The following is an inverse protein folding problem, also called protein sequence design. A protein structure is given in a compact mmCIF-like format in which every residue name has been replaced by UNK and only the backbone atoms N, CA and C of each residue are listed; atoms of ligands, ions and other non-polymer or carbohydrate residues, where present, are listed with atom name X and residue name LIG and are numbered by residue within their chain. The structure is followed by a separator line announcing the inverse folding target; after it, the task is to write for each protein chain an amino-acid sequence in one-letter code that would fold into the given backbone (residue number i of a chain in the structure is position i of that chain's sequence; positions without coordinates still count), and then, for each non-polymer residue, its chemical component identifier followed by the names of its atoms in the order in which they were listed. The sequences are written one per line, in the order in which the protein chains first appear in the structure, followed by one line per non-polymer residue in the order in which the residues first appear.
data_IF_310920753743
#
_entry.id   IF_310920753743
#
_cell.length_a   1.000
_cell.length_b   1.000
_cell.length_c   1.000
_cell.angle_alpha   90.00
_cell.angle_beta   90.00
_cell.angle_gamma   90.00
#
_symmetry.space_group_name_H-M   'P 1'
#
loop_
_entity.id
_entity.type
_entity.pdbx_description
1 polymer ?
#
# COMPACT_ATOMS: atom_id res chain seq x y z
N UNK A 1 -32.92 70.34 -18.69
CA UNK A 1 -32.30 69.32 -19.35
C UNK A 1 -31.83 68.44 -18.18
N UNK A 2 -32.31 67.71 -17.95
CA UNK A 2 -31.57 66.52 -16.87
C UNK A 2 -31.00 65.38 -17.09
N UNK A 3 -29.71 64.91 -16.60
CA UNK A 3 -28.92 64.30 -17.08
C UNK A 3 -28.91 62.82 -16.33
N UNK A 4 -29.48 61.98 -16.42
CA UNK A 4 -29.51 60.61 -15.49
C UNK A 4 -28.37 60.03 -15.50
N UNK A 5 -27.04 59.71 -14.30
CA UNK A 5 -26.85 59.14 -14.20
C UNK A 5 -26.58 57.50 -13.78
N UNK A 6 -26.25 56.63 -14.79
CA UNK A 6 -26.48 55.18 -14.39
C UNK A 6 -25.29 54.95 -14.33
N UNK A 7 -25.25 54.38 -13.03
CA UNK A 7 -24.46 53.90 -11.95
C UNK A 7 -23.87 52.33 -12.67
N UNK A 8 -23.40 52.01 -13.28
CA UNK A 8 -22.53 50.81 -14.00
C UNK A 8 -21.86 50.23 -12.50
N UNK A 9 -22.91 48.65 -12.32
CA UNK A 9 -22.22 47.98 -11.22
C UNK A 9 -21.07 46.81 -11.95
N UNK A 10 -20.03 47.26 -11.24
CA UNK A 10 -19.33 46.18 -11.82
C UNK A 10 -18.99 44.81 -10.95
N UNK A 11 -19.67 44.12 -11.48
CA UNK A 11 -19.94 42.86 -10.86
C UNK A 11 -17.97 42.03 -10.84
N UNK A 12 -17.67 42.17 -9.69
CA UNK A 12 -16.54 41.38 -10.07
C UNK A 12 -16.20 39.98 -9.17
N UNK A 13 -16.70 39.03 -10.35
CA UNK A 13 -16.10 37.56 -9.94
C UNK A 13 -15.62 37.18 -9.31
N UNK A 14 -14.95 36.91 -7.86
CA UNK A 14 -13.81 36.59 -7.42
C UNK A 14 -14.28 34.75 -7.64
N UNK A 15 -13.06 34.50 -8.50
CA UNK A 15 -13.21 33.34 -8.64
C UNK A 15 -11.92 32.75 -7.07
N UNK A 16 -12.36 32.00 -6.43
CA UNK A 16 -11.39 31.11 -5.64
C UNK A 16 -11.39 30.15 -5.91
N UNK A 17 -9.65 29.97 -6.32
CA UNK A 17 -9.13 28.82 -6.42
C UNK A 17 -9.16 28.32 -5.05
N UNK A 18 -9.74 26.49 -5.21
CA UNK A 18 -9.90 25.87 -3.81
C UNK A 18 -7.96 25.49 -3.97
N UNK A 19 -7.51 26.09 -3.51
CA UNK A 19 -6.02 24.94 -3.23
C UNK A 19 -6.42 24.01 -2.77
N UNK A 20 -6.19 22.71 -4.29
CA UNK A 20 -6.05 21.66 -3.90
C UNK A 20 -5.34 20.85 -2.66
N UNK A 21 -5.76 20.33 -1.73
CA UNK A 21 -4.98 19.89 -0.60
C UNK A 21 -3.49 19.04 -1.18
N UNK A 22 -2.82 19.41 -1.29
CA UNK A 22 -1.73 19.01 -1.61
C UNK A 22 -1.20 18.01 -0.55
N UNK A 23 -1.07 16.49 -0.36
CA UNK A 23 -0.71 15.51 -0.06
C UNK A 23 0.55 15.49 0.58
N UNK A 24 1.07 16.12 1.83
CA UNK A 24 2.60 16.08 2.51
C UNK A 24 3.69 14.85 2.17
N UNK A 25 4.79 15.54 2.18
CA UNK A 25 5.53 14.49 2.14
C UNK A 25 5.98 13.84 3.26
N UNK A 26 5.90 14.42 4.32
CA UNK A 26 5.27 13.84 5.62
C UNK A 26 4.61 12.55 6.25
N UNK A 27 3.83 12.90 5.41
CA UNK A 27 2.12 12.13 6.10
C UNK A 27 2.59 10.85 5.10
N UNK A 28 2.82 11.04 3.64
CA UNK A 28 3.79 9.38 3.04
C UNK A 28 4.72 9.19 3.18
N UNK A 29 5.60 9.69 4.13
CA UNK A 29 6.85 9.03 5.26
C UNK A 29 6.46 8.34 6.27
N UNK A 30 5.55 8.79 7.26
CA UNK A 30 4.73 8.26 8.20
C UNK A 30 4.41 7.59 7.83
N UNK A 31 3.66 6.99 6.71
CA UNK A 31 2.95 5.60 6.24
C UNK A 31 3.60 4.46 5.75
N UNK A 32 5.03 4.68 4.96
CA UNK A 32 6.00 4.25 4.71
C UNK A 32 6.51 3.87 5.69
N UNK A 33 7.04 4.18 7.07
CA UNK A 33 7.39 4.02 8.14
C UNK A 33 6.29 2.71 8.93
N UNK A 34 5.08 3.46 8.92
CA UNK A 34 4.06 2.40 9.53
C UNK A 34 3.92 0.76 8.65
N UNK A 35 4.32 0.80 7.80
CA UNK A 35 4.34 -0.15 6.84
C UNK A 35 5.43 -1.42 6.83
N UNK A 36 7.00 -0.49 7.06
CA UNK A 36 7.97 -1.07 6.99
C UNK A 36 8.16 -1.57 8.53
N UNK A 37 7.68 -1.24 9.28
CA UNK A 37 7.41 -1.67 10.59
C UNK A 37 6.63 -2.39 10.83
N UNK A 38 4.96 -2.65 10.15
CA UNK A 38 4.19 -4.03 10.04
C UNK A 38 4.80 -4.73 9.21
N UNK A 39 5.59 -5.24 8.54
CA UNK A 39 6.53 -5.88 7.90
C UNK A 39 7.43 -6.47 8.26
N UNK A 40 8.06 -5.94 9.43
CA UNK A 40 9.12 -6.30 10.22
C UNK A 40 8.99 -6.72 11.22
N UNK A 41 8.01 -6.26 11.67
CA UNK A 41 7.07 -6.93 13.47
C UNK A 41 6.88 -7.93 13.71
N UNK A 42 8.02 -8.76 14.27
CA UNK A 42 8.07 -10.34 14.36
C UNK A 42 7.04 -10.69 15.37
N UNK A 43 5.93 -11.57 14.94
CA UNK A 43 5.43 -12.54 15.37
C UNK A 43 5.92 -13.29 15.27
N UNK A 44 6.64 -14.08 16.36
CA UNK A 44 7.39 -15.33 16.33
C UNK A 44 8.51 -15.35 15.23
N UNK A 45 9.06 -16.70 14.67
CA UNK A 45 10.38 -17.46 14.53
C UNK A 45 10.54 -16.97 12.96
N UNK A 46 9.57 -16.07 12.63
CA UNK A 46 9.94 -15.79 10.99
C UNK A 46 9.35 -14.60 10.88
N UNK A 47 10.28 -14.08 10.06
CA UNK A 47 10.00 -11.99 9.73
C UNK A 47 9.83 -12.28 8.48
N UNK A 48 9.24 -11.10 7.94
CA UNK A 48 9.34 -11.20 6.49
C UNK A 48 10.72 -10.21 6.28
N UNK A 49 11.38 -10.22 5.40
CA UNK A 49 12.59 -9.51 4.93
C UNK A 49 12.12 -8.63 4.08
N UNK A 50 12.36 -6.90 4.36
CA UNK A 50 12.01 -6.05 3.56
C UNK A 50 13.32 -5.87 2.97
N UNK A 51 13.53 -5.63 1.62
CA UNK A 51 14.55 -5.34 0.42
C UNK A 51 14.83 -3.65 0.21
N UNK A 52 15.06 -3.18 0.87
CA UNK A 52 14.89 -1.88 1.03
C UNK A 52 13.78 -0.95 1.56
N UNK A 53 13.32 0.04 1.68
CA UNK A 53 12.29 0.46 2.37
C UNK A 53 11.19 0.76 1.31
N UNK A 54 10.05 1.19 1.90
CA UNK A 54 8.83 1.46 1.00
C UNK A 54 8.84 2.87 0.50
N UNK A 55 8.24 3.04 -0.34
CA UNK A 55 8.06 4.16 -1.09
C UNK A 55 6.55 4.57 -1.25
N UNK A 56 6.36 5.82 -0.75
CA UNK A 56 5.06 6.33 -1.27
C UNK A 56 4.99 7.81 -2.31
N UNK A 57 3.93 7.48 -3.33
CA UNK A 57 3.92 8.62 -4.18
C UNK A 57 2.36 9.47 -3.82
N UNK A 58 2.31 10.10 -4.46
CA UNK A 58 1.01 10.95 -4.49
C UNK A 58 0.80 11.11 -5.49
N UNK A 59 -0.64 10.71 -6.58
CA UNK A 59 -0.91 10.97 -8.16
C UNK A 59 -2.23 11.52 -8.25
N UNK A 60 -2.39 12.59 -8.19
CA UNK A 60 -3.42 14.05 -8.81
C UNK A 60 -4.60 13.12 -8.94
N UNK A 61 -5.74 13.09 -8.73
CA UNK A 61 -6.94 12.46 -9.41
C UNK A 61 -7.08 11.04 -9.49
N UNK A 62 -5.70 10.05 -8.68
CA UNK A 62 -5.67 8.89 -8.43
C UNK A 62 -5.82 8.40 -6.82
N UNK A 63 -5.00 9.18 -6.30
CA UNK A 63 -4.51 8.94 -4.71
C UNK A 63 -2.93 8.79 -4.29
N UNK A 64 -2.74 7.89 -3.10
CA UNK A 64 -1.73 7.58 -2.73
C UNK A 64 -1.44 6.40 -3.13
N UNK A 65 0.02 5.79 -3.57
CA UNK A 65 0.69 4.29 -4.23
C UNK A 65 1.75 4.05 -3.22
N UNK A 66 1.43 2.92 -2.92
CA UNK A 66 3.05 2.87 -1.90
C UNK A 66 3.21 1.44 -2.54
N UNK A 67 5.00 1.19 -2.72
CA UNK A 67 5.90 0.48 -3.11
C UNK A 67 6.31 -0.06 -2.42
N UNK A 68 6.40 -1.97 -2.26
CA UNK A 68 7.78 -2.48 -1.41
C UNK A 68 8.55 -3.74 -1.96
N UNK A 69 9.76 -4.14 -1.61
CA UNK A 69 10.04 -4.88 -2.27
C UNK A 69 10.60 -6.06 -0.96
N UNK A 70 9.80 -7.39 -1.33
CA UNK A 70 9.55 -8.43 0.12
C UNK A 70 10.48 -9.68 0.14
N UNK A 71 11.40 -10.43 0.37
CA UNK A 71 11.67 -11.57 0.67
C UNK A 71 10.46 -12.63 1.36
N UNK A 72 9.68 -13.35 1.76
CA UNK A 72 8.53 -13.95 2.24
C UNK A 72 9.49 -14.80 3.65
N UNK A 73 10.60 -14.89 3.47
CA UNK A 73 11.19 -15.56 4.47
C UNK A 73 13.11 -15.33 4.17
N UNK A 74 13.64 -14.94 5.37
CA UNK A 74 15.67 -15.00 5.31
C UNK A 74 15.40 -16.57 4.85
N UNK A 75 15.94 -16.90 3.36
CA UNK A 75 16.38 -17.77 2.76
C UNK A 75 17.82 -18.04 3.24
N UNK A 76 18.63 -19.37 3.27
CA UNK A 76 19.97 -19.51 3.32
C UNK A 76 20.57 -19.14 1.69
N UNK A 77 21.55 -18.26 1.92
CA UNK A 77 22.31 -18.18 0.57
C UNK A 77 23.24 -18.48 0.23
N UNK A 78 23.27 -19.55 -1.08
CA UNK A 78 24.20 -20.25 -1.33
C UNK A 78 25.62 -19.84 -1.01
N UNK A 79 26.30 -20.42 -0.77
CA UNK A 79 27.66 -20.11 -0.30
C UNK A 79 28.42 -21.01 -1.57
N UNK A 80 30.19 -19.83 -1.47
CA UNK A 80 30.71 -21.11 -2.86
C UNK A 80 31.33 -22.20 -2.63
N UNK A 81 30.75 -22.98 -1.39
CA UNK A 81 30.93 -24.05 -0.81
C UNK A 81 30.28 -25.05 -0.93
N UNK A 82 28.76 -24.39 -0.99
CA UNK A 82 27.23 -25.14 -1.00
C UNK A 82 26.91 -24.45 -2.26
N UNK A 83 26.91 -25.12 -3.34
CA UNK A 83 26.51 -24.43 -4.82
C UNK A 83 25.05 -25.19 -5.28
N UNK A 84 24.46 -26.41 -4.64
CA UNK A 84 23.28 -26.48 -4.48
C UNK A 84 22.70 -26.64 -3.33
N UNK A 85 21.49 -26.31 -3.22
CA UNK A 85 19.97 -26.75 -2.41
C UNK A 85 19.80 -27.97 -1.85
N UNK A 86 20.01 -28.72 -0.51
CA UNK A 86 19.38 -29.96 -0.62
C UNK A 86 17.39 -29.84 -1.34
N UNK A 87 17.48 -30.92 -2.05
CA UNK A 87 15.56 -30.89 -2.24
C UNK A 87 14.81 -30.86 -1.30
N UNK A 88 14.92 -31.64 0.03
CA UNK A 88 14.09 -31.14 1.25
C UNK A 88 13.74 -29.64 1.74
N UNK A 89 14.96 -29.32 1.58
CA UNK A 89 15.22 -27.68 2.11
C UNK A 89 14.24 -26.85 0.92
N UNK A 90 14.68 -26.91 -0.26
CA UNK A 90 13.54 -26.43 -1.63
C UNK A 90 11.98 -26.54 -1.03
N UNK A 91 11.50 -27.48 -0.85
CA UNK A 91 10.09 -28.11 -0.96
C UNK A 91 9.84 -27.59 0.78
N UNK A 92 10.09 -27.68 1.71
CA UNK A 92 10.05 -27.41 3.23
C UNK A 92 9.68 -25.72 3.00
N UNK A 93 10.31 -24.65 2.45
CA UNK A 93 10.72 -23.48 1.92
C UNK A 93 9.95 -22.94 1.23
N UNK A 94 9.10 -23.99 0.42
CA UNK A 94 8.32 -24.07 -0.63
C UNK A 94 6.88 -23.46 -0.26
N UNK A 95 6.79 -24.50 0.95
CA UNK A 95 5.47 -24.51 1.71
C UNK A 95 5.18 -23.55 2.84
N UNK A 96 6.64 -23.58 3.66
CA UNK A 96 6.47 -22.28 4.29
C UNK A 96 6.36 -20.62 3.84
N UNK A 97 6.80 -20.53 2.38
CA UNK A 97 6.57 -19.09 1.22
C UNK A 97 5.11 -19.19 1.18
N UNK A 98 4.27 -20.56 0.77
CA UNK A 98 3.09 -20.49 0.19
C UNK A 98 2.06 -20.31 1.72
N UNK A 99 2.12 -20.21 2.74
CA UNK A 99 1.42 -20.10 4.08
C UNK A 99 1.62 -18.76 4.40
N UNK A 100 2.82 -17.79 3.97
CA UNK A 100 3.36 -16.61 4.37
C UNK A 100 2.57 -15.41 3.21
N UNK A 101 2.51 -16.35 1.95
CA UNK A 101 1.70 -14.81 1.00
C UNK A 101 0.01 -14.53 1.90
N UNK A 102 -0.65 -15.65 2.55
CA UNK A 102 -1.63 -15.07 2.85
C UNK A 102 -1.61 -14.24 4.34
N UNK A 103 -0.59 -14.55 4.99
CA UNK A 103 0.09 -13.67 5.99
C UNK A 103 0.04 -11.78 5.89
N UNK A 104 1.12 -11.97 4.26
CA UNK A 104 1.28 -10.60 3.95
C UNK A 104 -0.05 -10.23 3.40
N UNK A 105 -0.86 -10.98 2.84
CA UNK A 105 -1.91 -10.07 2.18
C UNK A 105 -2.80 -9.28 3.09
N UNK A 106 -3.15 -10.08 4.46
CA UNK A 106 -3.51 -9.75 5.65
C UNK A 106 -2.96 -8.44 6.19
N UNK A 107 -1.44 -8.54 6.73
CA UNK A 107 -0.71 -7.21 6.72
C UNK A 107 -1.02 -6.04 5.88
N UNK A 108 -0.87 -6.18 4.43
CA UNK A 108 -1.41 -5.07 3.60
C UNK A 108 -2.50 -4.79 3.75
N UNK A 109 -4.02 -5.39 3.78
CA UNK A 109 -4.93 -5.14 3.67
C UNK A 109 -5.13 -4.30 5.43
N UNK A 110 -4.43 -4.49 6.53
CA UNK A 110 -4.59 -3.91 7.63
C UNK A 110 -4.28 -2.56 7.34
N UNK A 111 -3.01 -2.61 6.80
CA UNK A 111 -1.89 -1.37 6.67
C UNK A 111 -2.75 -0.02 5.81
N UNK A 112 -3.81 -0.55 5.16
CA UNK A 112 -4.19 0.19 3.71
C UNK A 112 -5.43 0.57 4.61
N UNK A 113 -6.22 0.34 5.81
CA UNK A 113 -7.37 1.04 6.58
C UNK A 113 -6.30 1.90 7.53
N UNK A 114 -5.28 1.31 7.76
CA UNK A 114 -4.58 2.10 8.60
C UNK A 114 -3.90 4.03 8.09
N UNK A 115 -3.44 4.10 6.64
CA UNK A 115 -3.02 4.33 5.85
C UNK A 115 -4.48 4.96 5.50
N UNK A 116 -5.59 5.17 5.09
CA UNK A 116 -6.80 5.81 4.94
C UNK A 116 -7.14 6.44 6.29
N UNK A 117 -6.74 6.34 7.35
CA UNK A 117 -6.55 7.03 8.25
C UNK A 117 -5.91 8.47 8.64
N UNK A 118 -4.69 8.08 8.73
CA UNK A 118 -4.11 9.06 8.41
C UNK A 118 -3.57 9.50 7.60
N UNK A 119 -3.86 9.37 6.26
CA UNK A 119 -3.73 10.23 4.85
C UNK A 119 -4.81 11.44 4.71
N UNK A 120 -5.08 12.13 5.74
CA UNK A 120 -6.80 13.10 5.48
C UNK A 120 -6.35 13.77 4.89
N UNK A 121 -5.41 14.27 4.18
CA UNK A 121 -5.32 15.57 2.93
C UNK A 121 -5.76 14.50 1.18
N UNK A 122 -5.74 13.04 1.54
CA UNK A 122 -6.15 12.47 0.40
C UNK A 122 -7.63 12.44 0.37
N UNK A 123 -8.31 12.93 -0.94
CA UNK A 123 -9.63 13.07 -1.34
C UNK A 123 -10.31 11.75 -1.06
N UNK A 124 -10.99 11.75 -0.51
CA UNK A 124 -12.12 10.52 -0.39
C UNK A 124 -12.67 9.28 -1.05
N UNK A 125 -12.58 10.18 -2.17
CA UNK A 125 -13.01 9.64 -4.05
C UNK A 125 -12.13 9.08 -4.71
N UNK A 126 -10.34 9.11 -3.91
CA UNK A 126 -9.75 8.92 -4.65
C UNK A 126 -8.96 7.58 -3.88
N UNK A 127 -7.85 7.01 -4.40
CA UNK A 127 -7.84 5.48 -3.87
C UNK A 127 -6.58 5.55 -3.10
N UNK A 128 -6.28 4.65 -2.10
CA UNK A 128 -5.15 4.25 -2.02
C UNK A 128 -4.62 2.90 -2.42
N UNK A 129 -3.45 2.65 -2.82
CA UNK A 129 -2.59 0.94 -3.86
C UNK A 129 -1.16 0.87 -2.72
N UNK A 130 -1.46 -0.12 -2.76
CA UNK A 130 -0.29 -0.91 -2.31
C UNK A 130 0.49 -2.05 -2.88
N UNK A 131 1.97 -2.18 -3.64
CA UNK A 131 2.07 -2.73 -4.26
C UNK A 131 3.36 -3.38 -3.40
N UNK A 132 2.96 -5.11 -3.76
CA UNK A 132 4.52 -5.78 -2.81
C UNK A 132 5.54 -6.58 -3.88
N UNK A 133 6.13 -6.20 -4.39
CA UNK A 133 7.18 -6.98 -5.19
C UNK A 133 7.62 -8.40 -4.33
N UNK A 134 7.70 -9.51 -4.53
CA UNK A 134 8.29 -10.58 -3.80
C UNK A 134 8.86 -10.91 -4.37
N UNK A 135 10.61 -11.16 -3.69
CA UNK A 135 11.87 -11.50 -4.13
C UNK A 135 11.89 -13.34 -4.28
N UNK A 136 12.64 -13.43 -4.82
CA UNK A 136 13.10 -15.25 -4.95
C UNK A 136 14.47 -15.62 -5.24
N UNK A 137 15.20 -16.79 -4.91
CA UNK A 137 16.24 -17.01 -5.36
C UNK A 137 16.37 -17.95 -6.38
N UNK A 138 16.63 -18.12 -7.74
CA UNK A 138 16.63 -18.92 -8.77
C UNK A 138 16.96 -20.49 -8.64
N UNK A 139 17.09 -20.39 -7.09
CA UNK A 139 17.16 -22.39 -6.82
C UNK A 139 15.62 -22.64 -6.48
N UNK A 140 15.18 -21.57 -5.42
CA UNK A 140 13.51 -22.16 -5.10
C UNK A 140 12.72 -21.95 -5.99
N UNK A 141 11.92 -23.18 -5.56
CA UNK A 141 10.71 -23.35 -6.21
C UNK A 141 9.31 -22.37 -5.94
N UNK A 142 9.02 -22.00 -6.57
CA UNK A 142 8.03 -21.04 -7.13
C UNK A 142 7.16 -21.27 -7.50
N UNK A 143 6.49 -22.25 -7.94
CA UNK A 143 5.24 -22.63 -8.53
C UNK A 143 4.05 -22.24 -7.34
N UNK A 144 3.14 -21.50 -8.03
CA UNK A 144 2.11 -21.26 -7.24
C UNK A 144 2.26 -19.55 -6.30
N UNK A 145 3.54 -19.05 -6.35
CA UNK A 145 3.91 -18.39 -5.56
C UNK A 145 3.68 -17.12 -6.34
N UNK A 146 3.20 -15.99 -6.53
CA UNK A 146 3.15 -14.49 -7.05
C UNK A 146 4.35 -13.75 -6.79
N UNK A 147 4.88 -13.15 -8.10
CA UNK A 147 5.76 -12.30 -8.28
C UNK A 147 5.39 -10.94 -7.68
N UNK A 148 4.25 -10.72 -7.55
CA UNK A 148 3.78 -9.32 -7.43
C UNK A 148 2.33 -9.25 -6.55
N UNK A 149 2.21 -8.85 -5.58
CA UNK A 149 0.52 -8.55 -5.18
C UNK A 149 0.37 -6.98 -4.93
N UNK A 150 -0.62 -6.56 -5.48
CA UNK A 150 -1.86 -5.11 -5.69
C UNK A 150 -2.37 -4.96 -5.10
N UNK A 151 -3.01 -4.30 -3.89
CA UNK A 151 -4.00 -4.48 -3.52
C UNK A 151 -4.19 -2.95 -3.66
N UNK A 152 -5.89 -2.54 -4.16
CA UNK A 152 -6.16 -1.02 -3.87
C UNK A 152 -7.52 -0.57 -4.10
N UNK A 153 -7.93 0.19 -2.82
CA UNK A 153 -9.40 0.66 -2.42
C UNK A 153 -9.61 1.82 -2.41
N UNK A 154 -10.72 2.59 -2.36
CA UNK A 154 -11.15 3.53 -2.37
C UNK A 154 -10.90 4.27 -0.99
N UNK A 155 -10.11 5.43 -0.35
CA UNK A 155 -9.85 5.76 0.78
C UNK A 155 -11.21 5.93 1.37
N UNK A 156 -12.02 6.07 0.97
CA UNK A 156 -13.67 6.62 2.05
C UNK A 156 -14.20 4.87 2.27
N UNK A 157 -14.35 3.72 1.36
CA UNK A 157 -14.54 2.37 2.16
C UNK A 157 -13.30 2.34 3.00
N UNK A 158 -11.97 2.13 3.00
CA UNK A 158 -11.39 1.78 4.09
C UNK A 158 -11.45 2.43 5.11
N UNK A 159 -11.83 3.92 5.09
CA UNK A 159 -12.77 4.90 6.27
C UNK A 159 -13.97 4.25 7.09
N UNK A 160 -14.64 3.88 6.33
CA UNK A 160 -15.88 3.12 6.47
C UNK A 160 -15.57 2.18 7.58
N UNK A 161 -14.94 1.21 7.18
CA UNK A 161 -14.09 0.02 8.05
C UNK A 161 -12.89 0.15 9.15
N UNK A 162 -12.64 1.51 9.04
CA UNK A 162 -11.48 1.92 10.36
C UNK A 162 -12.81 2.35 11.60
N UNK A 163 -14.04 2.71 10.87
CA UNK A 163 -14.87 4.05 11.58
C UNK A 163 -15.90 2.66 12.52
N UNK A 164 -15.63 1.39 11.58
CA UNK A 164 -17.28 0.44 11.98
C UNK A 164 -17.88 0.49 11.70
N UNK A 165 -18.33 1.52 10.62
CA UNK A 165 -19.55 1.81 9.64
C UNK A 165 -19.64 0.62 8.63
N UNK A 166 -18.73 -0.14 8.20
CA UNK A 166 -18.52 -1.50 7.26
C UNK A 166 -17.53 -2.41 8.19
N UNK A 167 -18.04 -3.50 7.97
CA UNK A 167 -17.05 -4.76 9.14
C UNK A 167 -15.89 -5.07 8.48
N UNK A 168 -15.23 -5.79 9.18
CA UNK A 168 -13.68 -6.06 8.95
C UNK A 168 -13.62 -7.38 7.56
N UNK A 169 -14.63 -7.66 7.75
CA UNK A 169 -15.24 -9.01 6.89
C UNK A 169 -15.43 -8.50 5.50
N UNK A 170 -15.55 -7.25 4.99
CA UNK A 170 -16.40 -6.03 3.73
C UNK A 170 -14.93 -6.01 3.53
N UNK A 171 -13.34 -5.98 3.73
CA UNK A 171 -12.32 -5.89 3.37
C UNK A 171 -12.22 -6.74 1.94
N UNK A 172 -12.48 -8.03 2.22
CA UNK A 172 -12.20 -8.62 1.07
C UNK A 172 -13.09 -8.24 -0.04
N UNK A 173 -14.47 -7.71 -0.26
CA UNK A 173 -14.96 -6.99 -1.05
C UNK A 173 -14.57 -5.63 -1.60
N UNK A 174 -13.81 -5.10 -0.55
CA UNK A 174 -13.46 -3.77 -0.77
C UNK A 174 -12.52 -3.30 -1.23
N UNK A 175 -11.19 -4.44 -1.28
CA UNK A 175 -9.89 -3.94 -1.34
C UNK A 175 -9.82 -4.77 -2.87
N UNK A 176 -9.73 -4.29 -4.25
CA UNK A 176 -9.33 -5.34 -4.84
C UNK A 176 -7.78 -5.93 -4.80
N UNK A 177 -7.45 -7.27 -5.25
CA UNK A 177 -6.79 -7.72 -5.24
C UNK A 177 -6.14 -8.20 -6.63
N UNK A 178 -5.25 -8.17 -6.56
CA UNK A 178 -4.28 -8.46 -8.09
C UNK A 178 -2.76 -9.61 -7.53
N UNK A 179 -2.56 -10.36 -8.56
CA UNK A 179 -1.31 -11.27 -7.78
C UNK A 179 -1.16 -11.66 -9.33
N UNK A 180 0.14 -11.35 -9.21
CA UNK A 180 1.29 -11.58 -11.25
C UNK A 180 2.11 -12.86 -10.45
#
# INVERSE_FOLDING_TARGET
MSRRLVPSLLLAVVIAFAAVPRVSREALHAMEASFDKRVLTPNAQDTFELLGNTRGVYLEGYGAVFTAEVNLLLSANVSPFQTTMPKDYIVKLHQRKLARVALLKKNMQEEMVSMASSLDTVPANERIALGVRLLYHSWEDTSGLPSQILMQAERQKLLDVQLGRAGRASLDSIVRVEEL
#
